data_IF_161276428216
#
_entry.id   IF_161276428216
#
_cell.length_a   1.000
_cell.length_b   1.000
_cell.length_c   1.000
_cell.angle_alpha   90.00
_cell.angle_beta   90.00
_cell.angle_gamma   90.00
#
_symmetry.space_group_name_H-M   'P 1'
#
loop_
_entity.id
_entity.type
_entity.pdbx_description
1 polymer ?
#
# COMPACT_ATOMS: atom_id res chain seq x y z
N UNK A 1 -7.20 -27.51 9.32
CA UNK A 1 -8.26 -27.15 10.04
C UNK A 1 -9.27 -26.83 8.99
N UNK A 2 -10.21 -27.72 8.87
CA UNK A 2 -11.44 -27.27 7.93
C UNK A 2 -12.32 -25.87 8.51
N UNK A 3 -12.57 -24.81 7.39
CA UNK A 3 -13.28 -23.91 7.53
C UNK A 3 -14.84 -24.53 8.21
N UNK A 4 -15.65 -23.93 8.97
CA UNK A 4 -16.80 -24.32 9.15
C UNK A 4 -17.82 -24.33 8.37
N UNK A 5 -17.85 -23.62 7.01
CA UNK A 5 -18.62 -22.80 6.13
C UNK A 5 -17.27 -23.10 4.96
N UNK A 6 -17.20 -24.10 3.91
CA UNK A 6 -16.65 -24.30 2.54
C UNK A 6 -17.21 -22.38 2.09
N UNK A 7 -18.20 -22.49 2.00
CA UNK A 7 -19.05 -21.42 1.71
C UNK A 7 -18.87 -19.64 1.75
N UNK A 8 -17.63 -19.61 2.69
CA UNK A 8 -17.52 -18.52 3.48
C UNK A 8 -16.31 -18.11 2.73
N UNK A 9 -15.75 -18.94 2.60
CA UNK A 9 -14.12 -18.74 1.81
C UNK A 9 -13.86 -17.23 1.59
N UNK A 10 -12.60 -17.20 2.65
CA UNK A 10 -11.69 -16.11 1.88
C UNK A 10 -11.49 -15.66 0.66
N UNK A 11 -12.02 -14.31 -0.02
CA UNK A 11 -11.52 -13.76 -0.80
C UNK A 11 -9.81 -13.68 -1.10
N UNK A 12 -9.94 -14.88 -2.00
CA UNK A 12 -8.53 -14.65 -2.77
C UNK A 12 -8.52 -13.65 -3.27
N UNK A 13 -7.48 -12.64 -2.54
CA UNK A 13 -6.94 -11.37 -2.87
C UNK A 13 -6.18 -12.39 -4.49
N UNK A 14 -5.39 -12.04 -5.46
CA UNK A 14 -4.40 -11.94 -6.45
C UNK A 14 -4.68 -11.00 -7.52
N UNK A 15 -3.18 -10.23 -7.35
CA UNK A 15 -2.50 -9.93 -6.03
C UNK A 15 -2.40 -10.09 -4.91
N UNK A 16 -1.69 -10.92 -3.76
CA UNK A 16 -2.34 -10.72 -2.65
C UNK A 16 -1.65 -9.45 -2.01
N UNK A 17 -2.48 -8.04 -1.20
CA UNK A 17 -1.96 -7.20 -0.83
C UNK A 17 -1.06 -7.16 0.21
N UNK A 18 0.12 -5.90 -0.18
CA UNK A 18 1.18 -5.68 1.15
C UNK A 18 0.43 -5.30 2.56
N UNK A 19 1.02 -6.14 3.23
CA UNK A 19 0.68 -5.24 4.55
C UNK A 19 1.51 -5.31 5.52
N UNK A 20 2.09 -4.01 5.84
CA UNK A 20 3.83 -3.95 6.76
C UNK A 20 3.03 -2.75 7.89
N UNK A 21 3.72 -4.42 8.69
CA UNK A 21 3.08 -4.19 10.32
C UNK A 21 4.47 -2.66 11.02
N UNK A 22 4.22 -2.34 11.79
CA UNK A 22 4.83 -1.68 12.58
C UNK A 22 5.62 -2.55 13.95
N UNK A 23 6.78 -2.84 13.92
CA UNK A 23 7.57 -3.63 15.06
C UNK A 23 7.77 -2.65 16.15
N UNK A 24 7.14 -2.31 17.32
CA UNK A 24 7.92 -1.55 18.43
C UNK A 24 8.98 -2.38 19.62
N UNK A 25 9.10 -3.74 19.11
CA UNK A 25 10.27 -4.58 19.95
C UNK A 25 9.54 -4.81 21.37
N UNK A 26 8.11 -4.74 21.18
CA UNK A 26 7.54 -5.09 22.57
C UNK A 26 7.63 -6.73 22.56
N UNK A 27 7.43 -7.47 23.70
CA UNK A 27 7.84 -8.81 24.39
C UNK A 27 6.34 -9.32 23.42
N UNK A 28 6.15 -10.52 23.61
CA UNK A 28 5.63 -11.79 23.85
C UNK A 28 4.57 -11.54 22.35
N UNK A 29 5.22 -11.26 20.79
CA UNK A 29 4.27 -11.35 19.81
C UNK A 29 4.54 -12.72 19.38
N UNK A 30 4.79 -13.65 19.57
CA UNK A 30 5.30 -14.98 19.02
C UNK A 30 3.56 -15.72 18.58
N UNK A 31 3.00 -15.98 19.86
CA UNK A 31 1.47 -16.59 19.91
C UNK A 31 0.70 -15.26 18.52
N UNK A 32 0.55 -13.89 19.11
CA UNK A 32 0.14 -13.00 17.56
C UNK A 32 0.47 -13.44 16.05
N UNK A 33 1.85 -13.94 15.94
CA UNK A 33 2.60 -14.25 15.02
C UNK A 33 1.79 -15.09 14.20
N UNK A 34 2.04 -16.22 15.52
CA UNK A 34 1.01 -18.07 15.07
C UNK A 34 -0.42 -17.33 14.76
N UNK A 35 -0.81 -16.55 14.80
CA UNK A 35 -2.53 -16.61 14.01
C UNK A 35 -2.49 -15.32 13.22
N UNK A 36 -1.77 -14.66 13.35
CA UNK A 36 -1.56 -13.31 11.97
C UNK A 36 -0.61 -13.47 10.63
N UNK A 37 0.75 -14.21 10.89
CA UNK A 37 1.41 -14.09 10.15
C UNK A 37 0.87 -14.75 8.37
N UNK A 38 -0.07 -15.33 8.12
CA UNK A 38 -0.40 -15.53 6.94
C UNK A 38 -0.88 -14.04 6.18
N UNK A 39 -1.38 -12.75 6.54
CA UNK A 39 -2.13 -11.71 6.73
C UNK A 39 -0.74 -10.95 6.57
N UNK A 40 0.28 -10.78 6.94
CA UNK A 40 1.24 -9.94 7.04
C UNK A 40 2.36 -10.19 5.82
N UNK A 41 2.99 -9.49 5.11
CA UNK A 41 4.30 -9.11 4.42
C UNK A 41 5.47 -8.62 5.14
N UNK A 42 5.16 -7.81 5.66
CA UNK A 42 6.49 -7.38 6.04
C UNK A 42 6.52 -6.92 7.32
N UNK A 43 7.62 -6.65 8.38
CA UNK A 43 7.86 -5.94 9.39
C UNK A 43 8.66 -5.23 9.63
N UNK A 44 8.45 -3.55 9.71
CA UNK A 44 8.98 -3.01 10.09
C UNK A 44 9.29 -2.50 11.08
N UNK A 45 11.17 -2.88 11.85
CA UNK A 45 11.43 -2.05 13.12
C UNK A 45 11.71 -0.75 12.86
N UNK A 46 10.91 0.41 12.91
CA UNK A 46 10.98 1.32 12.63
C UNK A 46 11.78 2.32 14.09
N UNK A 47 12.03 3.64 14.02
CA UNK A 47 12.03 4.62 14.87
C UNK A 47 13.34 4.70 15.50
N UNK A 48 14.21 3.68 14.70
CA UNK A 48 16.02 3.57 14.77
C UNK A 48 16.00 2.71 16.14
N UNK A 49 15.02 1.88 16.24
CA UNK A 49 15.42 0.79 17.72
C UNK A 49 16.14 0.13 16.98
N UNK A 50 16.52 -0.38 15.72
CA UNK A 50 17.85 -1.23 15.70
C UNK A 50 18.96 -0.38 16.40
N UNK A 51 18.99 0.68 16.52
CA UNK A 51 20.46 1.34 17.20
C UNK A 51 20.57 1.44 18.64
N UNK A 52 19.34 1.53 19.40
CA UNK A 52 18.87 1.16 20.90
C UNK A 52 19.24 0.05 21.63
N UNK A 53 19.08 -1.09 20.49
CA UNK A 53 18.86 -2.49 21.07
C UNK A 53 19.95 -3.43 20.68
N UNK A 54 20.19 -4.24 21.70
CA UNK A 54 21.14 -5.25 21.80
C UNK A 54 21.25 -5.91 20.22
N UNK A 55 22.21 -5.95 19.37
CA UNK A 55 22.50 -6.56 18.82
C UNK A 55 21.98 -7.83 18.57
N UNK A 56 22.13 -9.10 19.50
CA UNK A 56 21.65 -10.23 19.66
C UNK A 56 19.79 -10.29 19.75
N UNK A 57 19.72 -9.44 20.20
CA UNK A 57 18.02 -9.05 20.72
C UNK A 57 17.67 -8.32 19.50
N UNK A 58 17.99 -7.52 18.30
CA UNK A 58 17.49 -7.37 16.93
C UNK A 58 17.97 -8.59 15.88
N UNK A 59 18.62 -9.09 15.80
CA UNK A 59 18.78 -10.40 15.24
C UNK A 59 17.78 -11.82 15.77
N UNK A 60 17.54 -12.12 16.83
CA UNK A 60 16.62 -12.58 17.21
C UNK A 60 15.23 -12.30 16.75
N UNK A 61 14.69 -11.03 16.95
CA UNK A 61 13.68 -10.08 16.20
C UNK A 61 12.85 -10.52 14.70
N UNK A 62 14.50 -10.43 14.21
CA UNK A 62 14.59 -10.83 13.03
C UNK A 62 14.25 -11.75 12.33
N UNK A 63 15.07 -12.58 12.83
CA UNK A 63 14.81 -14.22 12.99
C UNK A 63 13.47 -14.67 12.99
N UNK A 64 12.65 -14.14 13.71
CA UNK A 64 11.52 -14.62 14.46
C UNK A 64 10.48 -14.35 13.42
N UNK A 65 10.44 -13.39 13.08
CA UNK A 65 9.63 -12.57 11.66
C UNK A 65 9.83 -13.93 10.00
N UNK A 66 11.23 -14.04 10.13
CA UNK A 66 11.26 -14.42 8.45
C UNK A 66 11.46 -15.90 9.17
N UNK A 67 11.41 -16.95 10.61
CA UNK A 67 10.64 -18.35 10.71
C UNK A 67 9.09 -18.17 10.04
N UNK A 68 8.03 -17.09 10.06
CA UNK A 68 7.07 -17.02 9.74
C UNK A 68 6.56 -16.76 8.31
N UNK A 69 8.16 -16.42 7.47
CA UNK A 69 7.96 -16.06 6.09
C UNK A 69 7.36 -14.69 5.76
N UNK A 70 8.09 -14.07 6.82
CA UNK A 70 7.47 -12.30 6.71
C UNK A 70 8.74 -11.32 6.62
N UNK A 71 9.15 -10.86 5.83
CA UNK A 71 10.24 -9.81 5.32
C UNK A 71 10.26 -9.04 6.32
N UNK A 72 11.59 -8.69 6.78
CA UNK A 72 11.79 -7.59 7.92
C UNK A 72 12.87 -6.07 7.05
N UNK A 73 12.16 -4.84 7.73
CA UNK A 73 13.01 -3.94 6.92
C UNK A 73 13.41 -3.27 8.19
N UNK A 74 14.68 -2.27 8.54
CA UNK A 74 15.08 -1.96 9.23
C UNK A 74 14.27 -0.25 9.64
N UNK A 75 13.48 -0.41 8.90
CA UNK A 75 13.03 1.53 8.77
C UNK A 75 13.51 2.54 8.80
N UNK A 76 13.42 2.97 7.95
CA UNK A 76 14.29 4.39 7.38
C UNK A 76 14.79 5.43 7.90
N UNK A 77 14.33 6.05 9.01
CA UNK A 77 15.08 6.55 10.41
C UNK A 77 16.76 6.24 10.38
N UNK A 78 16.59 4.53 10.73
CA UNK A 78 18.26 4.05 10.58
C UNK A 78 19.23 4.60 9.71
N UNK A 79 18.74 5.06 8.37
CA UNK A 79 20.06 5.13 7.41
C UNK A 79 19.82 6.56 7.22
N UNK A 80 18.98 7.39 7.38
CA UNK A 80 18.81 8.83 7.68
C UNK A 80 19.92 9.18 8.85
N UNK A 81 19.70 8.41 10.04
CA UNK A 81 21.09 8.75 11.30
C UNK A 81 22.13 8.11 10.21
N UNK A 82 22.52 7.14 9.66
CA UNK A 82 23.53 6.63 9.09
C UNK A 82 24.18 7.50 8.39
N UNK A 83 23.56 8.25 7.39
CA UNK A 83 23.78 9.29 6.52
C UNK A 83 24.28 10.83 7.09
N UNK A 84 23.51 10.73 7.74
CA UNK A 84 24.00 12.54 8.89
C UNK A 84 25.50 12.35 9.54
N UNK A 85 26.09 11.16 9.62
CA UNK A 85 27.20 10.79 9.92
C UNK A 85 28.03 10.27 9.32
N UNK A 86 27.87 10.12 7.88
CA UNK A 86 28.55 9.28 6.99
C UNK A 86 28.80 7.88 7.01
N UNK A 87 28.21 7.31 7.76
CA UNK A 87 28.36 5.95 8.07
C UNK A 87 26.79 4.70 7.20
N UNK A 88 26.59 5.40 5.92
CA UNK A 88 25.90 4.49 5.70
C UNK A 88 26.26 3.15 5.01
N UNK A 89 27.62 2.95 4.18
CA UNK A 89 27.99 1.56 4.06
C UNK A 89 28.24 0.71 5.35
N UNK A 90 28.33 1.10 6.21
CA UNK A 90 28.73 0.31 7.20
C UNK A 90 27.33 -0.07 7.92
N UNK A 91 26.17 0.86 7.83
CA UNK A 91 24.77 0.77 8.28
C UNK A 91 24.03 -0.78 7.30
N UNK A 92 24.50 -0.16 6.39
CA UNK A 92 23.91 -1.16 4.94
C UNK A 92 24.64 -2.37 5.67
N UNK A 93 25.71 -2.89 5.86
CA UNK A 93 26.35 -4.05 6.32
C UNK A 93 25.58 -4.42 7.90
N UNK A 94 25.59 -3.70 8.72
CA UNK A 94 25.26 -4.02 9.84
C UNK A 94 23.98 -5.02 9.68
N UNK A 95 22.60 -4.08 8.67
CA UNK A 95 21.68 -4.63 8.31
C UNK A 95 21.44 -5.89 7.94
N UNK A 96 22.63 -5.86 6.77
CA UNK A 96 22.64 -7.71 5.97
C UNK A 96 23.41 -8.69 7.02
N UNK A 97 23.93 -7.88 7.86
CA UNK A 97 24.08 -9.02 8.90
C UNK A 97 23.33 -9.43 10.02
N UNK A 98 22.48 -8.50 10.56
CA UNK A 98 21.23 -8.59 10.88
C UNK A 98 20.52 -9.08 10.73
N UNK A 99 20.79 -9.65 9.18
CA UNK A 99 20.06 -10.53 8.45
C UNK A 99 18.21 -9.74 8.22
N UNK A 100 17.87 -8.81 8.26
CA UNK A 100 16.63 -7.81 7.42
C UNK A 100 16.99 -8.59 6.06
N UNK A 101 16.00 -8.70 5.62
CA UNK A 101 15.74 -8.49 4.20
C UNK A 101 14.97 -7.66 3.06
N UNK A 102 14.76 -6.45 3.57
CA UNK A 102 14.32 -5.13 3.25
C UNK A 102 15.15 -4.15 3.46
N UNK A 103 15.51 -3.42 2.57
CA UNK A 103 16.24 -2.24 3.20
C UNK A 103 15.31 -0.85 2.98
N UNK A 104 14.46 -0.01 4.23
CA UNK A 104 14.28 0.64 3.88
C UNK A 104 15.24 2.39 3.69
N UNK A 105 14.84 3.11 2.75
CA UNK A 105 15.18 4.50 2.63
C UNK A 105 14.31 5.15 2.82
N UNK A 106 14.46 6.29 3.76
CA UNK A 106 13.42 7.52 3.67
C UNK A 106 14.54 8.94 3.66
N UNK A 107 13.26 10.10 3.67
CA UNK A 107 14.13 11.41 3.57
C UNK A 107 12.81 12.19 4.47
N UNK A 108 12.54 11.32 5.58
CA UNK A 108 11.43 12.20 6.23
C UNK A 108 12.08 13.25 6.81
N UNK A 109 13.23 13.30 7.82
CA UNK A 109 13.93 14.50 8.62
C UNK A 109 15.19 15.08 7.64
N UNK A 110 16.09 14.11 6.92
CA UNK A 110 16.85 15.03 6.22
C UNK A 110 17.24 14.42 4.40
N UNK A 111 17.46 15.32 3.44
CA UNK A 111 17.79 14.83 2.51
C UNK A 111 18.77 13.79 2.34
N UNK A 112 18.82 12.45 1.80
CA UNK A 112 19.54 11.82 1.09
C UNK A 112 20.34 12.36 -0.03
N UNK A 113 21.99 12.56 -0.27
CA UNK A 113 22.41 12.77 -1.68
C UNK A 113 21.84 11.71 -2.85
N UNK A 114 21.52 12.11 -3.71
CA UNK A 114 21.58 11.19 -5.11
C UNK A 114 22.15 9.94 -4.69
N UNK A 115 23.68 9.97 -5.18
CA UNK A 115 24.53 9.45 -5.24
C UNK A 115 24.73 8.54 -4.10
N UNK A 116 23.99 8.32 -3.04
CA UNK A 116 24.01 7.88 -1.79
C UNK A 116 22.84 6.46 -1.73
N UNK A 117 21.90 7.47 -2.51
CA UNK A 117 20.61 6.70 -2.87
C UNK A 117 20.52 5.76 -3.42
N UNK A 118 21.36 6.05 -4.63
CA UNK A 118 22.20 5.02 -5.60
C UNK A 118 23.12 3.74 -4.58
N UNK A 119 23.78 4.43 -3.98
CA UNK A 119 24.69 3.18 -3.45
C UNK A 119 23.71 2.12 -2.66
N UNK A 120 22.42 2.55 -2.09
CA UNK A 120 21.75 2.13 -1.31
C UNK A 120 20.90 1.13 -2.04
N UNK A 121 20.08 1.51 -3.27
CA UNK A 121 19.38 0.71 -4.07
C UNK A 121 20.78 -0.41 -5.15
N UNK A 122 22.10 -0.17 -4.90
CA UNK A 122 22.93 -1.27 -5.53
C UNK A 122 23.30 -1.83 -4.68
N UNK A 123 23.49 -1.44 -3.40
CA UNK A 123 23.74 -2.38 -2.00
C UNK A 123 22.10 -3.77 -2.20
N UNK A 124 21.45 -2.86 -2.12
CA UNK A 124 20.24 -4.03 -2.22
C UNK A 124 20.02 -5.44 -3.21
N UNK A 125 20.46 -4.87 -4.70
CA UNK A 125 20.27 -5.41 -5.49
C UNK A 125 21.60 -6.34 -5.37
N UNK A 126 22.81 -6.22 -5.19
CA UNK A 126 23.99 -7.01 -4.99
C UNK A 126 23.50 -8.15 -4.40
N UNK A 127 23.21 -7.69 -3.08
CA UNK A 127 22.70 -8.22 -2.00
C UNK A 127 21.35 -9.47 -2.02
N UNK A 128 20.87 -9.31 -2.89
CA UNK A 128 19.13 -10.01 -3.40
C UNK A 128 18.04 -9.05 -2.51
N UNK A 129 18.58 -8.43 -1.49
CA UNK A 129 17.24 -7.88 -0.81
C UNK A 129 16.56 -6.63 -1.44
N UNK A 130 14.95 -6.72 -0.44
CA UNK A 130 14.18 -5.61 -1.04
C UNK A 130 15.00 -4.31 -1.06
N UNK A 131 14.30 -3.21 -2.00
CA UNK A 131 14.24 -2.06 -1.16
C UNK A 131 12.71 -1.10 -1.32
N UNK A 132 12.57 -0.61 -0.30
CA UNK A 132 11.79 0.41 -0.28
C UNK A 132 11.80 1.50 0.15
N UNK A 133 11.30 2.26 -0.94
CA UNK A 133 11.43 4.09 -0.67
C UNK A 133 10.03 4.81 -0.18
N UNK A 134 10.39 4.94 1.43
CA UNK A 134 9.45 5.96 1.48
C UNK A 134 9.96 7.82 1.16
N UNK A 135 8.39 8.27 0.76
CA UNK A 135 7.95 9.51 0.09
C UNK A 135 7.36 10.36 1.42
N UNK A 136 7.49 11.63 1.90
CA UNK A 136 7.08 12.58 2.55
C UNK A 136 8.11 12.26 3.90
N UNK A 137 7.79 13.90 4.87
CA UNK A 137 8.34 14.67 5.71
C UNK A 137 7.79 14.34 6.76
N UNK A 138 8.20 14.27 7.97
CA UNK A 138 8.03 13.95 9.25
C UNK A 138 7.46 14.73 10.02
N UNK A 139 8.50 16.16 9.67
CA UNK A 139 8.41 17.48 9.91
C UNK A 139 6.75 18.11 9.80
N UNK A 140 5.62 18.47 10.37
CA UNK A 140 4.70 18.88 10.16
C UNK A 140 4.52 20.36 9.79
N UNK A 141 5.73 21.41 9.72
CA UNK A 141 6.04 22.57 9.16
C UNK A 141 6.58 22.53 8.11
N UNK A 142 7.60 21.11 7.24
CA UNK A 142 7.98 21.10 6.42
C UNK A 142 7.31 19.74 5.43
N UNK A 143 6.26 19.72 5.21
CA UNK A 143 5.65 19.13 4.53
C UNK A 143 5.46 19.65 2.83
N UNK A 144 5.24 18.44 1.83
CA UNK A 144 5.65 17.97 0.42
C UNK A 144 3.74 18.61 0.05
N UNK A 145 3.92 19.52 -0.89
CA UNK A 145 3.01 19.76 -1.89
C UNK A 145 2.58 18.45 -2.17
N UNK A 146 1.35 18.59 -3.01
CA UNK A 146 1.25 17.76 -3.65
C UNK A 146 1.54 17.21 -5.07
N UNK A 147 2.31 17.86 -5.81
CA UNK A 147 3.43 18.06 -7.07
C UNK A 147 4.96 17.18 -6.46
N UNK A 148 5.02 17.92 -5.52
CA UNK A 148 6.30 18.00 -4.69
C UNK A 148 6.83 15.90 -4.15
N UNK A 149 5.06 15.56 -3.67
CA UNK A 149 5.06 14.09 -3.65
C UNK A 149 4.93 13.45 -4.73
N UNK A 150 4.03 14.05 -6.15
CA UNK A 150 4.25 13.23 -7.21
C UNK A 150 5.67 13.32 -8.17
N UNK A 151 6.47 14.28 -7.88
CA UNK A 151 7.53 13.90 -8.18
C UNK A 151 8.71 12.75 -7.33
N UNK A 152 8.83 13.55 -6.40
CA UNK A 152 9.14 12.28 -5.14
C UNK A 152 8.66 10.80 -5.57
N UNK A 153 7.73 10.66 -5.71
CA UNK A 153 7.21 8.94 -6.01
C UNK A 153 7.95 8.68 -7.40
N UNK A 154 8.00 9.54 -8.32
CA UNK A 154 8.43 9.46 -9.62
C UNK A 154 10.29 9.22 -9.48
N UNK A 155 10.84 10.23 -8.54
CA UNK A 155 11.90 10.11 -8.38
C UNK A 155 12.53 8.47 -7.88
N UNK A 156 12.06 8.13 -6.70
CA UNK A 156 12.22 7.01 -5.78
C UNK A 156 12.12 6.12 -6.82
N UNK A 157 11.19 5.81 -7.80
CA UNK A 157 10.87 4.66 -8.93
C UNK A 157 12.28 4.45 -9.72
N UNK A 158 12.17 5.49 -10.29
CA UNK A 158 13.68 5.47 -10.83
C UNK A 158 14.88 4.85 -10.35
N UNK A 159 15.53 4.67 -8.45
CA UNK A 159 15.93 3.64 -8.34
C UNK A 159 15.23 1.99 -8.76
N UNK A 160 14.66 1.95 -8.46
CA UNK A 160 13.72 0.16 -9.06
C UNK A 160 13.22 -0.34 -7.78
N UNK A 161 12.51 0.23 -6.86
CA UNK A 161 12.16 -0.24 -5.64
C UNK A 161 11.08 -1.25 -5.95
N UNK A 162 11.04 -2.30 -4.76
CA UNK A 162 10.26 -3.35 -4.40
C UNK A 162 8.83 -2.43 -4.50
N UNK A 163 8.92 -1.88 -3.41
CA UNK A 163 7.32 -0.62 -3.09
C UNK A 163 8.20 1.37 -2.75
N UNK A 164 7.08 1.93 -3.19
CA UNK A 164 7.27 3.50 -2.71
C UNK A 164 5.58 3.22 -1.34
N UNK A 165 6.73 3.51 -0.78
CA UNK A 165 5.83 4.07 1.03
C UNK A 165 5.45 5.39 0.74
N UNK A 166 3.90 6.33 1.46
CA UNK A 166 3.64 7.22 1.28
C UNK A 166 3.79 7.67 2.66
N UNK A 167 4.08 8.22 3.51
CA UNK A 167 4.47 8.56 4.74
C UNK A 167 3.29 9.07 5.40
N UNK A 168 2.94 8.41 5.92
CA UNK A 168 1.87 8.13 7.22
C UNK A 168 2.14 8.58 9.01
N UNK A 169 3.29 8.61 9.21
CA UNK A 169 3.80 8.78 10.64
C UNK A 169 2.83 7.60 11.37
N UNK A 170 2.89 7.61 12.95
CA UNK A 170 2.59 7.13 14.02
C UNK A 170 1.10 7.29 14.05
N UNK A 171 1.43 8.84 13.91
CA UNK A 171 -0.14 9.57 14.35
C UNK A 171 -0.78 9.55 13.59
N UNK A 172 -0.54 9.52 11.75
CA UNK A 172 -1.30 9.13 11.26
C UNK A 172 -2.11 10.49 10.37
N UNK A 173 -1.34 11.75 11.23
CA UNK A 173 -2.10 13.03 11.19
C UNK A 173 -1.07 14.21 10.74
N UNK A 174 -1.76 15.38 9.84
CA UNK A 174 -0.81 16.50 9.82
C UNK A 174 0.57 15.90 8.81
N UNK A 175 0.32 14.99 7.82
CA UNK A 175 1.40 14.43 6.72
C UNK A 175 0.87 13.67 6.12
N UNK A 176 1.45 14.33 4.78
CA UNK A 176 0.83 13.69 3.23
C UNK A 176 0.18 13.70 2.79
N UNK A 177 -0.80 12.36 2.70
CA UNK A 177 -2.18 12.08 2.72
C UNK A 177 -3.23 12.66 3.66
N UNK A 178 -2.66 12.82 4.65
CA UNK A 178 -3.93 12.97 5.81
C UNK A 178 -3.77 14.73 6.33
N UNK A 179 -5.11 15.20 6.80
CA UNK A 179 -5.44 16.61 7.22
C UNK A 179 -4.83 16.37 8.76
N UNK A 180 -5.21 17.35 9.67
CA UNK A 180 -4.81 17.38 11.01
C UNK A 180 -5.46 16.73 11.94
N UNK A 181 -6.75 16.60 11.60
CA UNK A 181 -7.51 15.41 12.19
C UNK A 181 -7.51 13.83 11.79
N UNK A 182 -6.52 13.98 10.20
CA UNK A 182 -6.80 12.43 10.48
C UNK A 182 -7.09 11.73 9.09
N UNK A 183 -8.33 12.81 8.51
CA UNK A 183 -9.02 12.77 7.13
C UNK A 183 -8.05 12.52 6.30
N UNK A 184 -8.59 11.57 5.04
CA UNK A 184 -7.73 11.27 4.00
C UNK A 184 -7.95 12.26 2.90
N UNK A 185 -6.83 12.79 2.49
CA UNK A 185 -6.91 14.18 1.29
C UNK A 185 -7.43 13.21 0.10
N UNK A 186 -8.53 12.90 -0.45
CA UNK A 186 -8.83 11.73 -1.07
C UNK A 186 -8.54 12.58 -2.91
N UNK A 187 -8.05 13.62 -2.86
CA UNK A 187 -7.45 14.63 -4.30
C UNK A 187 -6.39 13.94 -4.20
N UNK A 188 -5.41 14.24 -3.42
CA UNK A 188 -4.14 13.37 -3.18
C UNK A 188 -4.26 12.04 -3.66
N UNK A 189 -4.77 11.48 -2.64
CA UNK A 189 -4.56 9.79 -3.19
C UNK A 189 -5.13 9.03 -4.48
N UNK A 190 -6.27 10.14 -5.33
CA UNK A 190 -6.70 9.88 -6.14
C UNK A 190 -5.14 10.44 -7.34
N UNK A 191 -4.84 11.60 -7.43
CA UNK A 191 -3.53 11.75 -7.91
C UNK A 191 -2.31 10.79 -8.28
N UNK A 192 -2.25 10.77 -6.95
CA UNK A 192 -0.70 9.62 -7.15
C UNK A 192 -1.12 8.14 -7.49
N UNK A 193 -2.69 7.54 -7.15
CA UNK A 193 -3.15 6.21 -8.38
C UNK A 193 -3.44 6.70 -9.93
N UNK A 194 -3.62 7.70 -10.06
CA UNK A 194 -3.89 8.02 -11.51
C UNK A 194 -2.48 8.20 -12.12
N UNK A 195 -1.08 8.44 -11.57
CA UNK A 195 -0.21 8.48 -12.30
C UNK A 195 1.00 7.67 -11.79
N UNK A 196 0.80 6.56 -10.97
CA UNK A 196 1.60 5.22 -10.68
C UNK A 196 0.86 4.46 -10.56
N UNK A 197 1.21 3.13 -10.78
CA UNK A 197 0.68 1.78 -10.73
C UNK A 197 0.49 1.33 -8.92
N UNK A 198 -0.53 1.15 -8.82
CA UNK A 198 -1.26 0.93 -7.07
C UNK A 198 -0.62 0.26 -6.73
N UNK A 199 0.15 -0.69 -7.40
CA UNK A 199 0.90 -2.19 -6.87
C UNK A 199 2.28 -1.90 -6.36
N UNK A 200 2.59 -0.52 -6.58
CA UNK A 200 3.69 -0.26 -6.22
C UNK A 200 4.01 0.38 -5.07
N UNK A 201 2.74 1.47 -5.01
CA UNK A 201 2.35 1.97 -3.58
C UNK A 201 1.86 1.51 -2.47
N UNK A 202 2.26 1.62 -1.43
CA UNK A 202 1.80 1.74 0.43
C UNK A 202 1.67 3.04 0.47
N UNK A 203 0.66 2.92 1.28
CA UNK A 203 -0.21 3.65 2.17
C UNK A 203 0.47 3.35 3.53
N UNK A 204 1.16 4.17 4.36
CA UNK A 204 1.00 4.23 5.77
C UNK A 204 -0.03 4.58 6.62
N UNK A 205 -1.23 3.46 7.11
CA UNK A 205 -2.53 3.64 7.57
C UNK A 205 -2.23 3.17 9.09
N UNK A 206 -1.89 4.16 10.50
CA UNK A 206 -1.36 3.60 11.54
C UNK A 206 -3.15 3.48 12.17
N UNK A 207 -3.74 4.09 11.54
CA UNK A 207 -5.61 4.11 12.14
C UNK A 207 -6.27 3.29 11.33
N UNK A 208 -7.19 2.29 12.52
CA UNK A 208 -8.07 1.38 11.48
C UNK A 208 -9.54 2.31 10.45
N UNK A 209 -9.40 3.55 10.96
CA UNK A 209 -10.56 4.13 10.29
C UNK A 209 -9.88 4.49 8.47
N UNK A 210 -8.55 4.60 8.74
CA UNK A 210 -7.93 5.37 7.39
C UNK A 210 -7.64 4.08 6.52
N UNK A 211 -7.45 3.17 7.27
CA UNK A 211 -7.30 1.42 7.00
C UNK A 211 -8.75 0.93 6.48
N UNK A 212 -9.86 0.95 6.69
CA UNK A 212 -11.07 0.87 6.67
C UNK A 212 -11.47 1.84 4.97
N UNK A 213 -11.30 3.21 5.27
CA UNK A 213 -11.69 4.06 4.28
C UNK A 213 -10.35 3.69 3.13
N UNK A 214 -9.67 3.66 2.78
CA UNK A 214 -8.49 3.14 1.58
C UNK A 214 -8.86 1.92 1.14
N UNK A 215 -9.55 0.58 2.05
CA UNK A 215 -10.03 -0.49 1.73
C UNK A 215 -11.27 0.10 0.74
N UNK A 216 -11.73 0.50 1.41
CA UNK A 216 -13.54 0.78 0.68
C UNK A 216 -13.22 1.87 -0.58
N UNK A 217 -12.56 2.59 -0.96
CA UNK A 217 -12.47 3.44 -1.86
C UNK A 217 -11.34 2.82 -3.24
N UNK A 218 -10.40 2.00 -2.63
CA UNK A 218 -9.02 1.43 -3.57
C UNK A 218 -9.22 0.16 -3.56
N UNK A 219 -9.78 -0.26 -2.73
CA UNK A 219 -10.30 -2.14 -3.04
C UNK A 219 -9.72 -2.73 -1.86
N UNK A 220 -9.85 -4.04 -1.79
CA UNK A 220 -9.30 -4.81 -0.75
C UNK A 220 -7.53 -5.38 -1.06
N UNK A 221 -7.57 -5.15 -2.33
CA UNK A 221 -6.15 -4.99 -2.83
C UNK A 221 -4.70 -3.48 -2.61
N UNK A 222 -5.44 -2.73 -1.96
CA UNK A 222 -4.80 -1.91 -1.43
C UNK A 222 -3.08 -2.25 -0.74
N UNK A 223 -1.63 -1.62 -0.92
CA UNK A 223 -1.24 -1.89 0.32
C UNK A 223 -0.98 -0.82 1.37
N UNK A 224 -1.02 -1.94 2.47
CA UNK A 224 -1.03 -0.42 3.54
C UNK A 224 0.02 -0.71 4.48
N UNK A 225 0.68 0.22 5.04
CA UNK A 225 2.01 0.37 5.93
C UNK A 225 1.35 0.74 7.73
N UNK A 226 2.62 0.87 8.12
CA UNK A 226 2.32 1.01 9.52
C UNK A 226 1.07 0.53 10.48
N UNK A 227 0.67 -0.22 10.16
CA UNK A 227 -0.22 -1.48 10.75
C UNK A 227 0.61 -2.14 11.80
N UNK A 228 -0.36 -1.79 13.31
CA UNK A 228 -0.46 -2.51 14.26
C UNK A 228 -0.58 -4.03 14.05
N UNK A 229 0.14 -4.87 15.10
CA UNK A 229 0.24 -6.17 14.72
C UNK A 229 -0.73 -6.79 15.47
N UNK A 230 -1.71 -6.18 16.27
CA UNK A 230 -3.20 -5.93 16.90
C UNK A 230 -4.17 -5.96 15.70
N UNK A 231 -4.13 -5.00 14.53
CA UNK A 231 -5.07 -4.72 13.81
C UNK A 231 -4.58 -5.32 12.53
N UNK A 232 -3.80 -6.61 12.78
CA UNK A 232 -3.41 -7.43 11.20
C UNK A 232 -4.88 -8.13 11.21
N UNK A 233 -5.81 -8.75 12.15
CA UNK A 233 -6.56 -9.45 12.13
C UNK A 233 -8.01 -8.37 11.71
N UNK A 234 -8.18 -7.80 12.65
CA UNK A 234 -9.18 -6.64 11.85
C UNK A 234 -9.45 -6.14 10.62
N UNK A 235 -7.91 -5.73 10.28
CA UNK A 235 -7.69 -5.30 8.80
C UNK A 235 -7.69 -6.50 7.64
N UNK A 236 -7.31 -7.62 8.32
CA UNK A 236 -7.87 -8.64 7.40
C UNK A 236 -9.50 -8.85 7.58
N UNK A 237 -10.01 -9.01 7.99
CA UNK A 237 -11.36 -8.65 8.52
C UNK A 237 -12.36 -7.61 7.88
N UNK A 238 -11.75 -6.81 7.09
CA UNK A 238 -11.78 -5.18 6.90
C UNK A 238 -11.55 -5.63 5.05
N UNK A 239 -10.70 -6.11 4.64
CA UNK A 239 -10.26 -6.76 3.23
C UNK A 239 -11.31 -8.07 3.21
N UNK A 240 -12.01 -8.64 3.94
CA UNK A 240 -12.49 -9.92 3.45
C UNK A 240 -14.41 -9.43 3.34
N UNK A 241 -14.62 -8.39 3.20
CA UNK A 241 -15.73 -7.82 3.76
C UNK A 241 -16.77 -8.00 4.92
N UNK A 242 -15.85 -8.72 6.50
CA UNK A 242 -16.77 -8.94 7.66
C UNK A 242 -17.23 -7.93 8.55
N UNK A 243 -16.86 -6.48 8.03
CA UNK A 243 -17.26 -5.80 9.02
C UNK A 243 -18.23 -4.97 8.61
N UNK A 244 -19.14 -4.10 9.60
CA UNK A 244 -20.47 -3.94 9.57
C UNK A 244 -20.53 -2.29 8.39
N UNK A 245 -18.73 -1.85 8.07
CA UNK A 245 -18.69 -0.76 7.67
C UNK A 245 -18.26 -0.91 6.36
N UNK A 246 -17.85 -2.16 5.68
CA UNK A 246 -17.95 -2.34 4.70
C UNK A 246 -18.39 -4.46 4.32
N UNK A 247 -19.47 -4.58 5.23
CA UNK A 247 -19.94 -5.69 4.90
C UNK A 247 -20.90 -5.83 3.55
N UNK A 248 -20.15 -7.07 2.88
CA UNK A 248 -20.86 -7.35 1.38
C UNK A 248 -20.24 -6.10 0.50
N UNK A 249 -19.49 -5.33 0.60
CA UNK A 249 -18.60 -4.74 -0.38
C UNK A 249 -17.67 -5.61 -1.16
N UNK A 250 -17.34 -6.41 -0.46
CA UNK A 250 -16.17 -7.26 -1.14
C UNK A 250 -16.76 -8.72 -2.00
N UNK A 251 -17.70 -9.81 -1.27
CA UNK A 251 -18.83 -10.28 -1.44
C UNK A 251 -18.82 -10.59 -2.71
N UNK A 252 -18.59 -9.72 -3.74
CA UNK A 252 -18.27 -10.00 -5.27
C UNK A 252 -19.69 -10.92 -5.94
N UNK A 253 -20.83 -11.05 -5.59
CA UNK A 253 -22.15 -11.39 -5.68
C UNK A 253 -22.93 -10.64 -6.29
N UNK A 254 -22.41 -9.45 -6.51
CA UNK A 254 -23.11 -8.72 -7.35
C UNK A 254 -23.24 -9.58 -8.71
N UNK A 255 -24.47 -10.32 -9.37
CA UNK A 255 -24.48 -11.00 -10.56
C UNK A 255 -24.53 -9.94 -11.70
N UNK A 256 -23.06 -9.85 -12.11
CA UNK A 256 -23.19 -9.35 -13.45
C UNK A 256 -23.66 -10.11 -14.58
N UNK A 257 -24.95 -9.59 -14.57
CA UNK A 257 -25.78 -10.27 -15.60
C UNK A 257 -24.76 -10.23 -17.24
N UNK A 258 -24.80 -11.03 -18.72
CA UNK A 258 -24.24 -10.59 -19.47
C UNK A 258 -23.27 -11.37 -20.03
N UNK A 259 -22.35 -11.03 -21.42
CA UNK A 259 -21.34 -11.56 -22.04
C UNK A 259 -20.47 -11.41 -20.75
N UNK A 260 -18.68 -12.64 -21.16
CA UNK A 260 -17.76 -12.11 -20.45
C UNK A 260 -17.08 -10.71 -20.58
N UNK A 261 -17.35 -10.39 -21.56
CA UNK A 261 -17.09 -8.65 -22.10
C UNK A 261 -17.75 -8.43 -20.99
N UNK A 262 -18.87 -8.25 -20.77
CA UNK A 262 -19.20 -7.43 -19.95
C UNK A 262 -19.02 -7.81 -18.72
N UNK A 263 -18.90 -8.35 -18.24
CA UNK A 263 -17.67 -9.07 -16.80
C UNK A 263 -16.46 -8.64 -16.29
N UNK A 264 -16.24 -8.67 -17.77
CA UNK A 264 -14.48 -7.74 -17.74
C UNK A 264 -14.53 -6.79 -17.95
N UNK A 265 -15.26 -5.67 -18.64
CA UNK A 265 -15.33 -4.65 -18.62
C UNK A 265 -15.99 -4.39 -17.26
N UNK A 266 -17.12 -4.57 -16.34
CA UNK A 266 -17.09 -4.21 -14.61
C UNK A 266 -15.97 -4.75 -13.87
N UNK A 267 -15.24 -5.47 -13.84
CA UNK A 267 -14.02 -5.74 -13.19
C UNK A 267 -13.26 -4.54 -13.03
N UNK A 268 -12.97 -4.29 -15.11
CA UNK A 268 -11.49 -3.16 -14.85
C UNK A 268 -12.46 -1.77 -14.29
N UNK A 269 -13.86 -1.43 -14.53
CA UNK A 269 -14.61 -0.16 -14.05
C UNK A 269 -14.43 -0.24 -12.58
N UNK A 270 -14.35 -0.86 -12.20
CA UNK A 270 -14.49 -1.74 -10.46
C UNK A 270 -13.34 -1.76 -9.46
N UNK A 271 -12.31 -2.02 -10.59
CA UNK A 271 -10.95 -1.78 -10.40
C UNK A 271 -10.16 -0.75 -10.21
N UNK A 272 -11.14 0.59 -10.51
CA UNK A 272 -10.92 1.96 -10.87
C UNK A 272 -11.46 3.35 -10.30
N UNK A 273 -10.81 4.42 -9.68
CA UNK A 273 -11.64 5.47 -9.88
C UNK A 273 -12.90 5.76 -10.80
N UNK A 274 -12.29 6.16 -11.12
CA UNK A 274 -13.48 6.33 -12.76
C UNK A 274 -12.07 6.55 -13.90
N UNK A 275 -13.05 6.18 -15.49
CA UNK A 275 -12.28 5.63 -16.28
C UNK A 275 -13.24 6.20 -17.35
N UNK A 276 -12.65 6.48 -18.25
CA UNK A 276 -13.17 6.90 -19.72
C UNK A 276 -13.15 5.81 -20.53
N UNK A 277 -14.60 5.60 -21.98
CA UNK A 277 -14.38 4.65 -22.67
C UNK A 277 -12.62 4.24 -23.52
N UNK A 278 -12.29 5.20 -23.87
CA UNK A 278 -11.28 4.72 -24.54
C UNK A 278 -10.03 4.12 -23.57
N UNK A 279 -10.06 4.85 -22.40
CA UNK A 279 -8.90 3.88 -21.23
C UNK A 279 -9.69 2.41 -20.89
N UNK A 280 -10.88 2.68 -20.77
CA UNK A 280 -11.55 0.99 -21.00
C UNK A 280 -11.10 -0.25 -22.27
N UNK A 281 -11.01 0.55 -22.86
CA UNK A 281 -11.29 -0.14 -24.62
C UNK A 281 -9.04 -0.60 -23.83
N UNK A 282 -8.87 0.55 -24.02
CA UNK A 282 -6.95 0.30 -23.72
C UNK A 282 -6.63 -0.91 -22.81
N UNK A 283 -6.88 -0.61 -21.61
CA UNK A 283 -6.89 -1.56 -20.53
C UNK A 283 -7.29 -3.31 -20.85
N UNK A 284 -8.91 -3.39 -21.25
CA UNK A 284 -9.63 -4.30 -21.66
C UNK A 284 -9.05 -5.41 -22.86
N UNK A 285 -8.18 -4.54 -23.99
CA UNK A 285 -7.76 -4.91 -25.20
C UNK A 285 -9.29 -5.27 -26.30
N UNK A 286 -10.37 -4.25 -25.52
CA UNK A 286 -11.35 -5.24 -26.47
C UNK A 286 -12.08 -3.44 -27.29
N UNK A 287 -12.58 -3.46 -28.65
CA UNK A 287 -12.98 -3.06 -29.25
C UNK A 287 -14.32 -1.77 -28.60
N UNK A 288 -14.12 -0.49 -29.25
CA UNK A 288 -14.71 0.27 -28.78
C UNK A 288 -16.40 0.07 -28.70
N UNK A 289 -16.68 -0.85 -29.28
CA UNK A 289 -18.50 -1.25 -29.65
C UNK A 289 -18.45 -2.02 -28.48
N UNK A 290 -17.88 -3.23 -28.36
CA UNK A 290 -17.74 -4.29 -27.63
C UNK A 290 -17.97 -3.33 -25.89
N UNK A 291 -17.04 -2.51 -26.02
CA UNK A 291 -16.84 -1.96 -24.76
C UNK A 291 -18.34 -1.07 -24.25
N UNK A 292 -18.64 -0.10 -25.79
CA UNK A 292 -19.87 0.53 -25.47
C UNK A 292 -21.05 -0.36 -24.79
N UNK A 293 -21.28 -1.48 -25.58
CA UNK A 293 -22.12 -2.45 -25.30
C UNK A 293 -22.17 -3.16 -23.72
N UNK A 294 -21.38 -3.16 -23.29
CA UNK A 294 -21.23 -3.46 -22.52
C UNK A 294 -20.81 -2.48 -20.95
N UNK A 295 -20.92 -1.23 -21.27
CA UNK A 295 -21.16 -0.26 -20.60
C UNK A 295 -22.63 -0.07 -20.24
N UNK A 296 -23.68 -0.09 -21.58
CA UNK A 296 -24.82 -0.20 -21.74
C UNK A 296 -25.68 -1.02 -20.83
N UNK A 297 -25.61 -2.44 -20.75
CA UNK A 297 -25.49 -3.38 -20.19
C UNK A 297 -25.40 -3.43 -18.27
N UNK A 298 -24.31 -2.26 -17.97
CA UNK A 298 -23.59 -2.11 -16.98
C UNK A 298 -24.29 -0.94 -16.38
N UNK A 299 -25.15 -0.18 -17.35
CA UNK A 299 -25.98 1.32 -16.62
C UNK A 299 -27.19 0.85 -16.48
N UNK A 300 -27.65 -0.14 -17.17
CA UNK A 300 -29.44 -0.59 -17.31
C UNK A 300 -29.28 -1.67 -16.06
N UNK A 301 -27.88 -2.12 -15.60
CA UNK A 301 -28.48 -3.11 -14.17
C UNK A 301 -27.90 -2.36 -13.33
N UNK A 302 -27.61 -0.69 -13.03
CA UNK A 302 -27.42 0.05 -12.33
C UNK A 302 -25.78 -0.24 -11.38
N UNK A 303 -24.87 -1.25 -12.03
CA UNK A 303 -23.92 -1.49 -11.56
C UNK A 303 -23.05 -0.38 -11.43
N UNK A 304 -22.62 0.66 -12.95
CA UNK A 304 -21.61 2.06 -12.81
C UNK A 304 -22.61 3.20 -12.75
N UNK A 305 -22.21 3.88 -13.12
CA UNK A 305 -22.82 5.62 -12.58
C UNK A 305 -21.85 6.21 -13.68
N UNK A 306 -22.39 6.82 -14.61
CA UNK A 306 -21.91 7.77 -15.92
C UNK A 306 -21.91 8.94 -14.89
N UNK A 307 -20.83 9.74 -15.28
CA UNK A 307 -20.62 11.33 -14.76
C UNK A 307 -19.61 11.95 -15.59
N UNK A 308 -19.88 13.12 -16.21
CA UNK A 308 -19.37 14.33 -17.28
C UNK A 308 -17.65 14.34 -16.09
N UNK A 309 -16.69 14.22 -17.23
CA UNK A 309 -15.67 15.23 -16.83
C UNK A 309 -15.45 16.87 -16.59
N UNK A 310 -15.43 17.36 -15.14
CA UNK A 310 -15.44 18.49 -15.12
C UNK A 310 -14.63 19.12 -15.92
N UNK A 311 -13.25 18.63 -16.20
CA UNK A 311 -12.63 19.42 -17.09
C UNK A 311 -13.07 19.74 -18.75
N UNK A 312 -13.94 18.54 -19.40
CA UNK A 312 -14.85 18.51 -20.27
C UNK A 312 -15.89 17.94 -20.16
N UNK A 313 -17.21 18.61 -20.45
CA UNK A 313 -18.75 17.87 -19.86
C UNK A 313 -18.91 16.88 -21.53
N UNK A 314 -18.13 17.21 -22.31
CA UNK A 314 -18.54 16.24 -23.77
C UNK A 314 -18.02 14.75 -23.22
N UNK A 315 -16.97 14.53 -22.01
CA UNK A 315 -16.29 13.51 -21.74
C UNK A 315 -16.89 12.59 -20.65
N UNK A 316 -17.43 11.57 -20.55
CA UNK A 316 -18.15 10.51 -20.31
C UNK A 316 -17.18 9.98 -19.75
N UNK A 317 -17.29 9.61 -17.93
CA UNK A 317 -16.40 8.61 -17.57
C UNK A 317 -17.43 7.72 -16.60
N UNK A 318 -16.86 6.53 -16.09
CA UNK A 318 -17.62 5.60 -15.91
C UNK A 318 -17.09 5.04 -14.27
N UNK A 319 -17.84 4.97 -13.15
CA UNK A 319 -17.17 4.91 -11.82
C UNK A 319 -18.52 3.47 -11.56
N UNK A 320 -17.88 2.62 -10.38
CA UNK A 320 -18.97 1.31 -9.83
C UNK A 320 -19.76 2.57 -8.82
N UNK A 321 -21.15 1.59 -8.87
CA UNK A 321 -21.96 2.57 -8.08
C UNK A 321 -21.60 2.74 -6.63
N UNK A 322 -21.30 1.62 -6.46
CA UNK A 322 -20.38 1.68 -4.70
C UNK A 322 -19.31 2.10 -3.85
N UNK A 323 -18.73 3.09 -4.70
CA UNK A 323 -17.57 3.74 -4.55
C UNK A 323 -18.23 5.40 -4.20
N UNK A 324 -19.29 5.10 -3.42
CA UNK A 324 -19.60 6.79 -2.80
C UNK A 324 -18.76 6.75 -1.38
#
# INVERSE_FOLDING_TARGET
MALFFDELKRINLDPKPKTMVIDRMLPGIQESLGWSSGFMTVAKIGWGLPLLMDEADVRKRVQMYRQYGIDVSNGGTMLEIASSKNKTSKALEHILDAGFTVIELSEGIIDIPRREKKMVAEFARDHGMKLHIEVGRKNAGNQLSLEETIDGIGAALDFGPDMVIIEGRETGRSVEIYDNDGHIKWDWVSRIIENFDQSKIMFEAPLEDQQAQLITKLGPGVNLGNVSLQSVLPLQSQRSGFRGDNFGGFTGTEKVSGSPATKFVYHVISSHLSLDQGQIASITGLNRRTVQIAIDALVSQQLIRVTSDPRDMRHRVYSSEKRQ
#
